data_IF_831105604270
#
_entry.id   IF_831105604270
#
_cell.length_a   1.000
_cell.length_b   1.000
_cell.length_c   1.000
_cell.angle_alpha   90.00
_cell.angle_beta   90.00
_cell.angle_gamma   90.00
#
_symmetry.space_group_name_H-M   'P 1'
#
loop_
_entity.id
_entity.type
_entity.pdbx_description
1 polymer ?
#
# COMPACT_ATOMS: atom_id res chain seq x y z
N UNK A 1 -7.01 31.41 10.79
CA UNK A 1 -7.80 31.56 12.01
C UNK A 1 -8.88 30.60 11.82
N UNK A 2 -8.74 29.55 12.00
CA UNK A 2 -10.09 28.17 11.53
C UNK A 2 -11.35 28.49 12.14
N UNK A 3 -12.49 28.23 11.40
CA UNK A 3 -13.72 28.64 11.97
C UNK A 3 -14.14 28.26 13.45
N UNK A 4 -13.87 27.35 14.05
CA UNK A 4 -13.84 27.05 15.06
C UNK A 4 -13.21 28.03 16.23
N UNK A 5 -12.00 28.78 15.93
CA UNK A 5 -11.56 29.82 16.76
C UNK A 5 -12.64 31.01 16.72
N UNK A 6 -13.42 31.42 15.68
CA UNK A 6 -14.19 32.36 15.23
C UNK A 6 -15.35 32.38 16.05
N UNK A 7 -15.66 31.14 15.73
CA UNK A 7 -17.08 30.69 17.19
C UNK A 7 -16.97 31.31 18.08
N UNK A 8 -15.93 30.62 18.77
CA UNK A 8 -15.08 30.83 20.59
C UNK A 8 -15.25 32.21 20.66
N UNK A 9 -14.66 32.89 19.51
CA UNK A 9 -14.87 34.64 19.57
C UNK A 9 -16.26 35.03 20.02
N UNK A 10 -16.89 34.93 19.23
CA UNK A 10 -17.79 35.35 18.68
C UNK A 10 -18.91 34.99 19.98
N UNK A 11 -19.05 34.02 20.38
CA UNK A 11 -19.62 33.85 21.51
C UNK A 11 -19.13 34.58 22.82
N UNK A 12 -18.08 34.53 22.78
CA UNK A 12 -17.29 35.04 24.20
C UNK A 12 -17.20 36.53 24.19
N UNK A 13 -17.67 37.28 22.87
CA UNK A 13 -18.23 38.83 22.99
C UNK A 13 -19.53 39.26 23.57
N UNK A 14 -20.15 38.20 22.86
CA UNK A 14 -21.86 38.37 23.27
C UNK A 14 -22.05 38.18 24.33
N UNK A 15 -21.08 37.53 25.49
CA UNK A 15 -21.93 37.46 27.18
C UNK A 15 -21.80 38.94 27.89
N UNK A 16 -21.82 40.33 27.42
CA UNK A 16 -21.80 41.05 28.43
C UNK A 16 -23.26 42.01 28.54
N UNK A 17 -24.45 40.75 28.35
CA UNK A 17 -26.07 40.81 28.67
C UNK A 17 -26.58 41.83 27.81
N UNK A 18 -26.34 42.21 26.45
CA UNK A 18 -27.48 42.54 25.12
C UNK A 18 -28.21 41.09 24.85
N UNK A 19 -29.46 42.01 24.17
CA UNK A 19 -30.15 40.47 23.72
C UNK A 19 -30.11 40.15 22.33
N UNK A 20 -29.00 39.30 21.92
CA UNK A 20 -29.07 39.16 20.72
C UNK A 20 -29.91 39.33 18.84
N UNK A 21 -29.30 40.10 18.38
CA UNK A 21 -30.24 41.05 17.31
C UNK A 21 -30.04 39.75 16.11
N UNK A 22 -31.20 39.84 15.59
CA UNK A 22 -31.22 38.33 14.12
C UNK A 22 -30.14 38.76 13.49
N UNK A 23 -29.04 39.58 13.14
CA UNK A 23 -27.75 39.82 12.50
C UNK A 23 -26.86 39.04 13.56
N UNK A 24 -27.20 38.78 14.79
CA UNK A 24 -25.61 37.91 15.49
C UNK A 24 -25.56 36.63 15.08
N UNK A 25 -27.63 35.94 15.15
CA UNK A 25 -28.08 34.56 14.79
C UNK A 25 -27.69 34.36 13.05
N UNK A 26 -27.55 35.14 12.14
CA UNK A 26 -27.11 34.71 11.03
C UNK A 26 -25.71 34.55 10.90
N UNK A 27 -24.79 35.51 11.36
CA UNK A 27 -23.27 35.56 11.48
C UNK A 27 -23.29 34.18 12.47
N UNK A 28 -23.38 33.70 13.35
CA UNK A 28 -23.54 32.30 14.06
C UNK A 28 -23.50 31.04 13.46
N UNK A 29 -25.05 31.29 12.20
CA UNK A 29 -25.32 30.37 11.42
C UNK A 29 -24.10 29.72 10.46
N UNK A 30 -23.44 31.06 9.85
CA UNK A 30 -22.51 31.00 9.05
C UNK A 30 -21.08 30.75 9.22
N UNK A 31 -20.71 30.50 10.75
CA UNK A 31 -19.65 30.40 11.23
C UNK A 31 -19.90 28.69 11.09
N UNK A 32 -20.86 28.70 12.05
CA UNK A 32 -21.05 26.70 12.27
C UNK A 32 -21.65 26.31 10.88
N UNK A 33 -21.85 26.87 9.61
CA UNK A 33 -21.63 26.22 8.61
C UNK A 33 -20.06 25.97 8.02
N UNK A 34 -19.61 27.13 7.79
CA UNK A 34 -18.13 26.99 7.69
C UNK A 34 -17.35 25.98 8.81
N UNK A 35 -17.71 26.07 9.69
CA UNK A 35 -17.03 24.93 11.13
C UNK A 35 -17.42 23.49 10.37
N UNK A 36 -18.42 22.84 10.21
CA UNK A 36 -18.98 21.73 9.44
C UNK A 36 -18.37 21.45 8.09
N UNK A 37 -18.27 22.56 7.29
CA UNK A 37 -17.59 22.29 6.09
C UNK A 37 -15.91 22.27 6.30
N UNK A 38 -15.42 22.71 7.38
CA UNK A 38 -14.00 22.79 7.53
C UNK A 38 -13.58 20.76 8.30
N UNK A 39 -14.69 20.25 8.63
CA UNK A 39 -14.43 19.53 9.37
C UNK A 39 -14.92 18.12 8.23
N UNK A 40 -15.95 18.20 7.46
CA UNK A 40 -15.80 17.59 6.31
C UNK A 40 -14.61 17.65 5.84
N UNK A 41 -13.90 18.23 5.37
CA UNK A 41 -12.94 19.12 4.15
C UNK A 41 -11.63 17.96 5.25
N UNK A 42 -11.62 17.67 6.34
CA UNK A 42 -10.64 16.99 7.39
C UNK A 42 -10.87 15.46 7.48
N UNK A 43 -12.12 15.31 7.39
CA UNK A 43 -12.54 13.70 7.42
C UNK A 43 -12.17 13.17 6.11
N UNK A 44 -12.28 13.98 4.93
CA UNK A 44 -12.06 13.58 3.61
C UNK A 44 -10.34 13.41 3.33
N UNK A 45 -9.47 13.89 3.87
CA UNK A 45 -8.31 13.81 3.64
C UNK A 45 -7.65 12.51 4.68
N UNK A 46 -8.37 12.29 5.46
CA UNK A 46 -7.84 10.75 6.18
C UNK A 46 -8.00 9.79 5.53
N UNK A 47 -7.32 8.97 5.70
CA UNK A 47 -7.91 7.39 4.78
C UNK A 47 -8.76 6.54 5.77
N UNK A 48 -10.02 5.97 5.40
CA UNK A 48 -10.85 5.33 5.72
C UNK A 48 -9.98 3.84 6.29
N UNK A 49 -10.07 3.96 7.75
CA UNK A 49 -9.30 2.55 8.03
C UNK A 49 -10.64 1.42 8.59
N UNK A 50 -10.32 0.20 7.71
CA UNK A 50 -11.71 -0.83 8.26
C UNK A 50 -11.02 -1.94 8.94
N UNK A 51 -11.23 -2.28 9.97
CA UNK A 51 -11.05 -2.82 10.85
C UNK A 51 -11.39 -4.50 10.83
N UNK A 52 -13.20 -4.82 10.16
CA UNK A 52 -13.60 -5.97 9.79
C UNK A 52 -14.18 -5.52 8.93
N UNK A 53 -14.50 -6.53 8.04
CA UNK A 53 -15.54 -6.79 7.11
C UNK A 53 -16.21 -8.31 7.51
N UNK A 54 -17.69 -7.91 7.10
CA UNK A 54 -18.88 -8.87 7.90
C UNK A 54 -19.64 -9.33 6.17
N UNK A 55 -19.44 -9.09 5.20
CA UNK A 55 -20.42 -9.45 4.32
C UNK A 55 -19.72 -8.64 2.59
N UNK A 56 -20.15 -9.62 2.07
CA UNK A 56 -19.52 -9.28 0.38
C UNK A 56 -21.02 -9.69 -0.37
N UNK A 57 -21.45 -8.84 -1.17
CA UNK A 57 -22.61 -8.86 -1.95
C UNK A 57 -22.12 -8.61 -3.56
N UNK A 58 -21.85 -9.92 -4.33
CA UNK A 58 -21.71 -9.60 -5.69
C UNK A 58 -23.23 -9.33 -5.82
N UNK A 59 -22.94 -8.19 -7.30
CA UNK A 59 -24.17 -7.51 -7.99
C UNK A 59 -24.57 -9.02 -9.02
N UNK A 60 -25.94 -8.84 -9.12
CA UNK A 60 -26.66 -10.09 -10.44
C UNK A 60 -26.02 -9.39 -11.79
N UNK A 61 -26.05 -10.66 -12.84
CA UNK A 61 -24.96 -10.39 -13.98
C UNK A 61 -25.69 -9.34 -14.91
N UNK A 62 -27.08 -9.04 -14.78
CA UNK A 62 -27.54 -8.08 -15.66
C UNK A 62 -27.20 -6.41 -14.61
N UNK A 63 -26.81 -6.30 -13.64
CA UNK A 63 -26.84 -5.34 -12.84
C UNK A 63 -25.41 -4.83 -13.16
N UNK A 64 -24.96 -3.22 -12.98
CA UNK A 64 -23.71 -2.61 -13.13
C UNK A 64 -22.41 -2.90 -12.34
N UNK A 65 -21.91 -3.70 -12.19
CA UNK A 65 -20.45 -5.10 -11.67
C UNK A 65 -19.81 -4.10 -10.36
N UNK A 66 -20.95 -3.99 -9.48
CA UNK A 66 -20.07 -3.21 -8.52
C UNK A 66 -20.07 -3.87 -7.02
N UNK A 67 -19.06 -4.73 -6.65
CA UNK A 67 -18.47 -5.74 -5.60
C UNK A 67 -18.64 -4.97 -4.28
N UNK A 68 -19.97 -4.81 -3.77
CA UNK A 68 -20.45 -4.41 -2.51
C UNK A 68 -19.60 -5.23 -1.05
N UNK A 69 -18.67 -4.57 -0.15
CA UNK A 69 -18.09 -5.06 0.97
C UNK A 69 -18.62 -4.49 2.07
N UNK A 70 -19.45 -4.86 3.05
CA UNK A 70 -19.99 -4.12 4.17
C UNK A 70 -19.12 -4.24 5.09
N UNK A 71 -18.78 -3.30 6.10
CA UNK A 71 -17.32 -2.86 6.55
C UNK A 71 -17.64 -2.18 7.73
N UNK A 72 -16.47 -2.32 9.13
CA UNK A 72 -16.94 -1.51 10.10
C UNK A 72 -15.14 -1.07 10.26
N UNK A 73 -15.71 0.20 9.94
CA UNK A 73 -14.65 1.54 9.98
C UNK A 73 -13.65 1.40 11.47
N UNK A 74 -12.59 1.34 12.00
CA UNK A 74 -12.10 1.46 13.16
C UNK A 74 -13.03 2.34 14.42
N UNK A 75 -13.21 3.22 14.07
CA UNK A 75 -14.13 4.21 14.77
C UNK A 75 -15.51 3.96 15.22
N UNK A 76 -15.82 2.80 14.74
CA UNK A 76 -16.88 1.23 14.91
C UNK A 76 -18.17 1.95 14.14
N UNK A 77 -17.67 2.90 13.17
CA UNK A 77 -18.93 3.23 11.39
C UNK A 77 -19.33 2.12 11.28
N UNK A 78 -20.40 1.88 10.75
CA UNK A 78 -20.71 0.79 9.32
C UNK A 78 -20.51 1.66 8.33
N UNK A 79 -19.94 1.30 7.39
CA UNK A 79 -19.48 1.47 5.86
C UNK A 79 -19.45 0.68 5.17
N UNK A 80 -19.72 0.97 3.76
CA UNK A 80 -19.83 -0.10 2.37
C UNK A 80 -18.45 0.75 1.32
N UNK A 81 -18.06 -0.27 1.33
CA UNK A 81 -17.29 -0.30 0.23
C UNK A 81 -17.39 -0.25 -1.19
N UNK A 82 -17.63 0.22 -2.52
CA UNK A 82 -18.14 0.41 -3.78
C UNK A 82 -17.17 -0.02 -4.64
N UNK A 83 -16.58 -1.58 -4.83
CA UNK A 83 -15.69 -1.51 -5.43
C UNK A 83 -16.15 -2.07 -7.38
N UNK A 84 -15.88 -1.17 -8.28
CA UNK A 84 -16.07 -1.52 -9.48
C UNK A 84 -15.00 -2.14 -10.11
N UNK A 85 -15.14 -3.09 -11.35
CA UNK A 85 -14.21 -3.76 -11.89
C UNK A 85 -12.91 -3.43 -11.87
N UNK A 86 -12.72 -1.78 -12.42
CA UNK A 86 -10.90 -1.59 -12.01
C UNK A 86 -10.51 -2.27 -11.22
N UNK A 87 -10.96 -1.38 -10.15
CA UNK A 87 -10.53 -0.79 -8.50
C UNK A 87 -10.71 -2.86 -8.05
N UNK A 88 -11.25 -3.76 -8.41
CA UNK A 88 -11.74 -4.79 -8.16
C UNK A 88 -10.39 -5.44 -8.48
N UNK A 89 -10.02 -5.52 -9.83
CA UNK A 89 -8.76 -6.33 -10.10
C UNK A 89 -7.75 -5.36 -9.58
N UNK A 90 -7.41 -4.40 -9.37
CA UNK A 90 -6.46 -3.16 -8.53
C UNK A 90 -6.29 -4.04 -7.16
N UNK A 91 -7.34 -4.22 -6.35
CA UNK A 91 -7.38 -4.89 -5.25
C UNK A 91 -7.22 -6.77 -4.68
N UNK A 92 -7.68 -7.26 -6.08
CA UNK A 92 -7.12 -8.43 -6.13
C UNK A 92 -5.64 -8.54 -6.44
N UNK A 93 -4.76 -8.05 -7.26
CA UNK A 93 -3.26 -7.49 -7.51
C UNK A 93 -2.80 -7.22 -5.92
N UNK A 94 -3.03 -6.82 -5.34
CA UNK A 94 -3.09 -6.44 -4.06
C UNK A 94 -2.56 -7.75 -3.27
N UNK A 95 -3.92 -8.49 -3.10
CA UNK A 95 -4.56 -9.11 -2.26
C UNK A 95 -3.52 -10.86 -3.20
N UNK A 96 -3.76 -10.88 -3.97
CA UNK A 96 -3.37 -12.14 -4.58
C UNK A 96 -2.27 -12.74 -4.13
N UNK A 97 -1.82 -13.68 -3.34
CA UNK A 97 -0.10 -14.32 -2.71
C UNK A 97 0.24 -14.10 -4.40
N UNK A 98 1.35 -13.60 -4.04
CA UNK A 98 2.92 -13.71 -4.61
C UNK A 98 2.50 -14.91 -5.97
N UNK A 99 2.39 -14.75 -7.31
CA UNK A 99 1.94 -15.73 -7.75
C UNK A 99 2.09 -17.09 -8.00
N UNK A 100 1.18 -18.24 -7.80
CA UNK A 100 2.04 -19.51 -8.38
C UNK A 100 2.89 -19.93 -9.39
N UNK A 101 3.31 -18.97 -9.88
CA UNK A 101 4.47 -19.16 -11.07
C UNK A 101 5.98 -18.80 -9.68
N UNK A 102 5.70 -18.95 -8.41
CA UNK A 102 6.30 -18.72 -7.67
C UNK A 102 6.75 -20.53 -7.11
N UNK A 103 6.33 -21.30 -8.22
CA UNK A 103 7.04 -22.84 -8.35
C UNK A 103 9.10 -22.46 -7.96
N UNK A 104 9.34 -21.40 -8.29
CA UNK A 104 10.97 -20.80 -7.92
C UNK A 104 10.80 -20.24 -6.68
N UNK A 105 10.12 -20.24 -5.83
CA UNK A 105 10.60 -19.63 -4.57
C UNK A 105 11.66 -20.36 -3.84
N UNK A 106 11.39 -21.60 -3.68
CA UNK A 106 12.24 -23.27 -3.19
C UNK A 106 13.27 -22.55 -3.76
N UNK A 107 13.40 -22.65 -5.37
CA UNK A 107 14.50 -22.10 -6.46
C UNK A 107 15.77 -21.25 -6.00
N UNK A 108 14.87 -19.87 -5.85
CA UNK A 108 15.41 -18.97 -5.67
C UNK A 108 15.84 -18.62 -4.38
N UNK A 109 15.51 -19.06 -2.95
CA UNK A 109 16.13 -19.36 -1.68
C UNK A 109 17.08 -20.42 -1.56
N UNK A 110 16.88 -21.00 -2.69
CA UNK A 110 18.29 -22.16 -2.49
C UNK A 110 19.45 -21.26 -3.25
N UNK A 111 19.72 -20.66 -4.72
CA UNK A 111 20.30 -20.13 -5.14
C UNK A 111 20.70 -19.08 -4.40
N UNK A 112 19.57 -17.64 -3.45
CA UNK A 112 20.36 -16.97 -2.58
C UNK A 112 20.66 -17.39 -1.47
N UNK A 113 21.08 -18.24 -0.97
CA UNK A 113 21.67 -19.15 0.40
C UNK A 113 23.23 -20.08 -0.52
N UNK A 114 23.54 -20.07 -1.56
CA UNK A 114 24.67 -20.55 -2.40
C UNK A 114 25.21 -18.79 -2.55
N UNK A 115 24.71 -17.66 -2.70
CA UNK A 115 25.02 -16.57 -3.22
C UNK A 115 25.58 -16.00 -1.81
N UNK A 116 25.00 -16.26 -0.73
CA UNK A 116 25.13 -15.71 0.68
C UNK A 116 26.04 -16.17 0.82
N UNK A 117 26.79 -17.55 0.64
CA UNK A 117 28.36 -17.87 0.75
C UNK A 117 29.44 -17.04 0.10
N UNK A 118 29.21 -15.99 -0.84
CA UNK A 118 29.85 -14.84 -1.23
C UNK A 118 30.47 -15.23 -2.50
N UNK A 119 31.13 -14.26 -3.16
CA UNK A 119 31.40 -14.64 -4.41
C UNK A 119 31.24 -13.93 -5.41
N UNK A 120 31.34 -13.57 -7.22
CA UNK A 120 31.13 -12.70 -7.91
C UNK A 120 29.64 -13.66 -9.17
N UNK A 121 28.95 -13.60 -9.03
CA UNK A 121 27.61 -14.29 -9.58
C UNK A 121 27.28 -13.61 -10.78
N UNK A 122 27.64 -14.66 -12.03
CA UNK A 122 27.32 -13.89 -13.56
C UNK A 122 26.23 -14.72 -14.01
N UNK A 123 25.27 -14.07 -14.44
CA UNK A 123 23.99 -15.33 -15.66
C UNK A 123 24.43 -16.71 -15.66
N UNK A 124 25.78 -16.82 -16.62
CA UNK A 124 25.95 -18.25 -16.63
C UNK A 124 26.75 -18.53 -15.53
N UNK A 125 27.04 -18.31 -14.31
CA UNK A 125 27.16 -18.83 -12.97
C UNK A 125 25.93 -19.74 -12.60
N UNK A 126 25.01 -18.53 -12.42
CA UNK A 126 23.22 -19.29 -12.07
C UNK A 126 22.68 -20.56 -13.18
N UNK A 127 23.08 -20.42 -14.37
CA UNK A 127 22.74 -21.29 -15.60
C UNK A 127 23.50 -22.90 -14.74
N UNK A 128 24.32 -22.94 -14.67
CA UNK A 128 25.74 -23.54 -14.51
C UNK A 128 24.73 -24.45 -12.85
N UNK A 129 24.90 -23.62 -12.07
CA UNK A 129 24.09 -24.09 -10.91
C UNK A 129 22.99 -24.41 -10.66
N UNK A 130 21.73 -24.43 -11.44
CA UNK A 130 20.79 -24.38 -12.28
C UNK A 130 21.16 -26.36 -12.52
N UNK A 131 21.70 -26.05 -13.32
CA UNK A 131 22.59 -28.05 -13.67
C UNK A 131 22.37 -28.31 -12.57
N UNK A 132 23.70 -28.01 -12.08
CA UNK A 132 24.15 -28.66 -11.08
C UNK A 132 23.00 -28.76 -9.61
N UNK A 133 22.14 -28.45 -9.55
CA UNK A 133 21.51 -28.63 -8.58
C UNK A 133 19.48 -29.22 -8.75
N UNK A 134 19.84 -29.92 -10.37
CA UNK A 134 18.61 -30.79 -11.23
C UNK A 134 17.62 -29.95 -11.66
N UNK A 135 17.83 -28.60 -10.99
CA UNK A 135 16.78 -27.52 -12.20
C UNK A 135 16.75 -27.33 -13.70
N UNK A 136 16.34 -28.91 -14.80
CA UNK A 136 16.80 -28.53 -15.86
C UNK A 136 16.17 -27.75 -16.58
N UNK A 137 16.24 -27.56 -18.07
CA UNK A 137 15.61 -26.88 -19.05
C UNK A 137 15.67 -25.35 -18.55
N UNK A 138 16.42 -24.78 -17.37
CA UNK A 138 16.36 -23.39 -17.35
C UNK A 138 17.45 -22.64 -17.63
N UNK A 139 16.77 -21.97 -18.58
CA UNK A 139 18.22 -20.94 -19.39
C UNK A 139 18.59 -19.53 -18.62
N UNK A 140 19.53 -18.65 -19.72
CA UNK A 140 20.01 -17.74 -19.50
C UNK A 140 18.73 -16.71 -19.01
N UNK A 141 17.55 -16.47 -20.19
CA UNK A 141 16.28 -16.23 -19.59
C UNK A 141 15.98 -16.01 -18.14
N UNK A 142 15.39 -16.99 -17.74
CA UNK A 142 15.38 -17.35 -16.03
C UNK A 142 16.08 -17.07 -15.17
N UNK A 143 17.27 -17.20 -14.98
CA UNK A 143 18.99 -16.99 -14.14
C UNK A 143 18.86 -15.32 -14.53
N UNK A 144 18.24 -14.77 -15.15
CA UNK A 144 18.15 -13.02 -15.00
C UNK A 144 17.32 -12.29 -14.72
N UNK A 145 16.01 -13.46 -14.83
CA UNK A 145 15.31 -13.26 -14.20
C UNK A 145 15.04 -13.11 -12.50
N UNK A 146 15.34 -14.45 -11.88
CA UNK A 146 16.17 -14.80 -10.59
C UNK A 146 17.17 -13.85 -10.13
N UNK A 147 17.87 -13.64 -10.51
CA UNK A 147 19.16 -12.61 -10.32
C UNK A 147 18.19 -11.09 -10.41
N UNK A 148 17.54 -10.67 -11.27
CA UNK A 148 16.95 -8.97 -11.13
C UNK A 148 15.97 -9.45 -9.91
N UNK A 149 14.93 -10.47 -9.89
CA UNK A 149 14.09 -10.28 -8.28
C UNK A 149 14.61 -10.26 -7.19
N UNK A 150 15.90 -11.23 -6.87
CA UNK A 150 16.65 -11.61 -5.94
C UNK A 150 17.33 -9.73 -5.73
N UNK A 151 17.70 -8.89 -6.84
CA UNK A 151 18.56 -7.33 -6.82
C UNK A 151 17.44 -6.52 -6.26
N UNK A 152 16.19 -6.82 -7.02
CA UNK A 152 15.00 -5.48 -6.36
C UNK A 152 14.51 -5.79 -5.44
N UNK A 153 14.74 -7.19 -4.54
CA UNK A 153 14.55 -7.54 -3.30
C UNK A 153 15.22 -6.83 -2.46
N UNK A 154 16.19 -6.20 -2.93
CA UNK A 154 17.60 -6.17 -2.07
C UNK A 154 18.53 -7.29 -1.25
N UNK A 155 18.05 -8.15 -1.92
CA UNK A 155 19.53 -9.34 -1.23
C UNK A 155 20.59 -9.01 -1.88
N UNK A 156 20.71 -8.92 -3.16
CA UNK A 156 21.68 -8.49 -4.23
C UNK A 156 22.33 -7.27 -4.40
N UNK A 157 23.41 -7.23 -4.65
CA UNK A 157 24.03 -5.89 -5.45
C UNK A 157 24.26 -6.09 -6.81
N UNK A 158 24.12 -5.53 -7.83
CA UNK A 158 24.54 -5.56 -8.85
C UNK A 158 26.01 -4.34 -9.28
N UNK A 159 27.08 -5.20 -9.81
CA UNK A 159 28.00 -4.27 -10.31
C UNK A 159 28.24 -4.35 -11.77
N UNK A 160 28.74 -3.31 -11.91
CA UNK A 160 29.39 -3.50 -13.37
C UNK A 160 30.40 -2.95 -13.37
N UNK A 161 31.12 -3.87 -13.90
CA UNK A 161 32.96 -3.54 -13.93
C UNK A 161 33.83 -3.81 -14.93
N UNK A 162 34.35 -3.14 -15.76
CA UNK A 162 34.98 -3.46 -17.43
C UNK A 162 33.93 -4.05 -18.41
N UNK A 163 32.32 -3.66 -18.55
CA UNK A 163 31.72 -3.87 -19.14
C UNK A 163 31.03 -5.40 -18.64
N UNK A 164 31.45 -5.75 -17.87
CA UNK A 164 31.10 -7.38 -17.09
C UNK A 164 29.95 -6.88 -15.88
N UNK A 165 28.69 -7.37 -16.11
CA UNK A 165 27.90 -7.25 -15.20
C UNK A 165 28.14 -8.84 -14.23
N UNK A 166 27.95 -8.18 -12.82
CA UNK A 166 27.86 -9.19 -11.65
C UNK A 166 27.31 -8.93 -10.40
N UNK A 167 26.72 -10.11 -9.47
CA UNK A 167 25.87 -9.74 -8.46
C UNK A 167 26.77 -10.43 -7.34
N UNK A 168 26.99 -9.86 -6.26
CA UNK A 168 26.76 -10.44 -4.81
C UNK A 168 26.00 -10.09 -4.02
N UNK A 169 26.15 -10.81 -3.06
CA UNK A 169 24.98 -10.89 -1.72
C UNK A 169 25.34 -9.67 -0.86
N UNK A 170 24.14 -8.83 -1.17
CA UNK A 170 24.09 -8.01 -0.07
C UNK A 170 24.68 -8.21 1.26
N UNK A 171 25.53 -7.82 1.63
CA UNK A 171 26.39 -8.09 2.85
C UNK A 171 25.36 -7.30 3.77
N UNK A 172 25.33 -8.01 4.48
CA UNK A 172 23.80 -7.87 5.79
C UNK A 172 24.39 -6.88 6.46
N UNK A 173 24.23 -5.42 6.06
CA UNK A 173 24.09 -4.20 6.50
C UNK A 173 24.97 -3.86 8.04
N UNK A 174 25.79 -4.23 8.38
CA UNK A 174 25.61 -4.66 9.95
C UNK A 174 24.98 -3.54 10.95
N UNK A 175 23.78 -4.31 11.44
CA UNK A 175 22.84 -3.96 12.31
C UNK A 175 24.01 -4.14 13.42
N UNK A 176 24.83 -2.46 13.58
CA UNK A 176 25.70 -2.42 15.00
C UNK A 176 24.07 -2.49 15.63
N UNK A 177 24.03 -2.77 16.89
CA UNK A 177 23.28 -2.11 18.09
C UNK A 177 23.43 -1.51 18.56
#
# INVERSE_FOLDING_TARGET
>A
MNARRKIVAALSEDSYGGIATPSDVDHAEQLVDAHRAEVLAEDRAMPLVVSRFDTATEPAPEEDQVLTVCCIAEDGRPVALLLDLETRAKVARWLAPPSEVDGDVPRRSHLLADISKGGRWKTGRVCRWYEDHGYTGLGARTARRDLAVLRDSGFLVQHDEEGVRYFTAARDGGRRG
#
